data_IF_558998355642
#
_entry.id   IF_558998355642
#
_cell.length_a   1.000
_cell.length_b   1.000
_cell.length_c   1.000
_cell.angle_alpha   90.00
_cell.angle_beta   90.00
_cell.angle_gamma   90.00
#
_symmetry.space_group_name_H-M   'P 1'
#
loop_
_entity.id
_entity.type
_entity.pdbx_description
1 polymer ?
#
# COMPACT_ATOMS: atom_id res chain seq x y z
N UNK A 1 -26.27 1.15 -30.80
CA UNK A 1 -25.16 0.13 -30.00
C UNK A 1 -26.06 -1.26 -29.53
N UNK A 2 -25.60 -2.04 -30.09
CA UNK A 2 -25.95 -3.56 -29.42
C UNK A 2 -25.63 -3.72 -28.04
N UNK A 3 -25.85 -4.73 -27.51
CA UNK A 3 -25.98 -5.27 -25.89
C UNK A 3 -24.46 -5.79 -26.42
N UNK A 4 -24.07 -6.56 -27.32
CA UNK A 4 -22.61 -7.01 -27.65
C UNK A 4 -21.96 -6.09 -27.91
N UNK A 5 -21.96 -4.61 -28.72
CA UNK A 5 -21.28 -3.90 -28.51
C UNK A 5 -20.75 -3.37 -27.43
N UNK A 6 -21.87 -3.07 -26.81
CA UNK A 6 -21.44 -2.60 -24.88
C UNK A 6 -20.82 -3.65 -23.97
N UNK A 7 -20.83 -4.86 -24.16
CA UNK A 7 -20.39 -5.88 -23.90
C UNK A 7 -18.59 -5.55 -24.06
N UNK A 8 -18.39 -5.78 -25.51
CA UNK A 8 -17.37 -5.70 -25.96
C UNK A 8 -16.28 -4.31 -25.61
N UNK A 9 -17.15 -3.09 -25.61
CA UNK A 9 -16.50 -2.16 -24.99
C UNK A 9 -16.31 -2.30 -23.50
N UNK A 10 -16.70 -2.86 -22.44
CA UNK A 10 -16.44 -2.90 -21.14
C UNK A 10 -15.88 -3.91 -21.07
N UNK A 11 -15.52 -4.76 -21.99
CA UNK A 11 -14.17 -5.64 -21.68
C UNK A 11 -13.07 -4.85 -22.61
N UNK A 12 -13.06 -4.54 -23.06
CA UNK A 12 -11.77 -3.49 -23.96
C UNK A 12 -11.49 -2.17 -22.56
N UNK A 13 -12.52 -1.92 -22.13
CA UNK A 13 -12.44 -0.68 -20.78
C UNK A 13 -12.00 -1.44 -19.59
N UNK A 14 -12.00 -2.39 -19.76
CA UNK A 14 -11.22 -3.19 -18.62
C UNK A 14 -10.06 -3.97 -18.26
N UNK A 15 -9.86 -4.39 -20.32
CA UNK A 15 -8.58 -4.36 -20.72
C UNK A 15 -7.54 -3.04 -20.42
N UNK A 16 -8.04 -1.83 -21.09
CA UNK A 16 -6.98 -1.22 -20.79
C UNK A 16 -7.08 -0.36 -19.24
N UNK A 17 -7.62 -0.60 -18.56
CA UNK A 17 -7.98 -0.33 -17.23
C UNK A 17 -6.78 -1.17 -16.66
N UNK A 18 -7.01 -2.41 -17.29
CA UNK A 18 -5.83 -3.88 -16.58
C UNK A 18 -4.50 -3.01 -17.12
N UNK A 19 -3.99 -2.72 -18.13
CA UNK A 19 -3.40 -2.05 -19.15
C UNK A 19 -2.38 -1.00 -18.72
N UNK A 20 -3.00 -0.02 -18.48
CA UNK A 20 -3.17 1.63 -17.57
C UNK A 20 -1.88 0.94 -16.17
N UNK A 21 -1.89 -0.18 -15.83
CA UNK A 21 -1.07 -0.40 -14.55
C UNK A 21 -0.37 -1.56 -15.12
N UNK A 22 1.34 -1.45 -15.33
CA UNK A 22 2.18 -2.06 -16.04
C UNK A 22 1.46 -3.57 -16.47
N UNK A 23 2.99 -4.22 -17.78
CA UNK A 23 2.49 -5.48 -17.97
C UNK A 23 2.12 -6.43 -16.50
N UNK A 24 0.75 -7.04 -16.74
CA UNK A 24 0.70 -7.75 -15.15
C UNK A 24 1.13 -8.96 -16.09
N UNK A 25 2.25 -9.12 -15.26
CA UNK A 25 3.54 -10.43 -14.38
C UNK A 25 2.39 -11.54 -13.82
N UNK A 26 1.40 -11.10 -13.34
CA UNK A 26 0.13 -12.13 -12.40
C UNK A 26 -0.62 -12.91 -13.92
N UNK A 27 -0.44 -14.35 -13.74
CA UNK A 27 -1.75 -15.33 -14.19
C UNK A 27 -3.01 -14.76 -14.62
N UNK A 28 -3.23 -15.54 -15.29
CA UNK A 28 -4.73 -14.74 -15.95
C UNK A 28 -5.80 -15.59 -14.17
N UNK A 29 -6.44 -14.23 -14.14
CA UNK A 29 -7.47 -14.74 -13.24
C UNK A 29 -6.86 -13.90 -11.47
N UNK A 30 -5.70 -13.73 -11.57
CA UNK A 30 -4.82 -13.75 -10.43
C UNK A 30 -4.79 -12.29 -10.09
N UNK A 31 -5.26 -11.87 -8.70
CA UNK A 31 -5.10 -10.20 -8.46
C UNK A 31 -3.85 -10.20 -7.37
N UNK A 32 -3.36 -8.68 -8.06
CA UNK A 32 -2.40 -8.08 -7.00
C UNK A 32 -2.51 -8.03 -5.54
N UNK A 33 -3.97 -7.62 -5.06
CA UNK A 33 -4.27 -7.63 -4.12
C UNK A 33 -4.62 -9.07 -3.79
N UNK A 34 -4.40 -9.71 -2.53
CA UNK A 34 -4.79 -11.24 -1.79
C UNK A 34 -6.08 -10.63 -1.02
N UNK A 35 -6.95 -11.31 -1.23
CA UNK A 35 -8.37 -11.50 -0.90
C UNK A 35 -8.51 -12.14 0.04
N UNK A 36 -9.22 -11.82 1.09
CA UNK A 36 -9.87 -12.17 2.48
C UNK A 36 -10.18 -13.64 2.30
N UNK A 37 -10.31 -13.86 1.17
CA UNK A 37 -11.54 -15.40 0.89
C UNK A 37 -10.50 -16.57 0.62
N UNK A 38 -9.25 -15.85 -0.16
CA UNK A 38 -7.77 -17.05 -0.52
C UNK A 38 -7.29 -17.36 1.20
N UNK A 39 -7.61 -16.58 1.68
CA UNK A 39 -6.72 -17.19 3.44
C UNK A 39 -7.78 -17.65 4.70
N UNK A 40 -8.73 -18.64 3.90
CA UNK A 40 -9.56 -19.22 4.82
C UNK A 40 -9.23 -20.15 5.44
N UNK A 41 -8.59 -20.98 4.54
CA UNK A 41 -7.49 -22.50 4.88
C UNK A 41 -6.63 -22.41 5.35
N UNK A 42 -6.02 -20.81 4.82
CA UNK A 42 -4.61 -20.89 4.90
C UNK A 42 -3.55 -20.56 3.57
N UNK A 43 -2.86 -19.69 3.60
CA UNK A 43 -1.80 -20.19 2.13
C UNK A 43 -0.57 -19.57 2.14
N UNK A 44 0.29 -20.01 1.45
CA UNK A 44 2.25 -20.01 1.77
C UNK A 44 2.25 -18.59 1.16
N UNK A 45 2.91 -18.41 1.69
CA UNK A 45 3.95 -16.94 1.35
C UNK A 45 5.00 -16.81 1.36
N UNK A 46 6.39 -16.43 0.51
CA UNK A 46 7.12 -15.60 1.18
C UNK A 46 7.26 -14.46 1.33
N UNK A 47 7.62 -13.47 2.75
CA UNK A 47 7.99 -12.20 2.77
C UNK A 47 8.71 -11.55 2.45
N UNK A 48 8.53 -10.51 1.54
CA UNK A 48 9.30 -9.97 1.09
C UNK A 48 10.36 -8.46 1.91
N UNK A 49 9.59 -7.86 2.36
CA UNK A 49 10.28 -7.07 3.42
C UNK A 49 9.86 -7.04 5.32
N UNK A 50 10.66 -6.33 5.59
CA UNK A 50 10.29 -6.21 6.89
C UNK A 50 9.39 -5.56 6.99
N UNK A 51 8.89 -5.68 8.37
CA UNK A 51 7.96 -4.69 8.99
C UNK A 51 8.36 -3.32 9.12
N UNK A 52 9.68 -2.85 9.83
CA UNK A 52 9.81 -1.01 9.34
C UNK A 52 9.76 -0.74 7.77
N UNK A 53 9.76 -1.44 6.82
CA UNK A 53 9.67 -1.30 5.30
C UNK A 53 8.77 -1.16 4.71
N UNK A 54 7.15 -1.44 5.33
CA UNK A 54 6.03 -1.52 5.11
C UNK A 54 5.54 -0.18 4.81
N UNK A 55 4.93 -0.05 3.99
CA UNK A 55 4.16 1.03 3.38
C UNK A 55 2.90 1.46 4.34
N UNK A 56 2.85 2.60 4.78
CA UNK A 56 2.00 2.75 6.07
C UNK A 56 1.13 4.11 5.37
N UNK A 57 -0.39 3.95 5.09
CA UNK A 57 -1.26 5.11 4.52
C UNK A 57 -2.39 5.24 5.51
N UNK A 58 -3.13 6.37 5.26
CA UNK A 58 -4.58 6.76 6.09
C UNK A 58 -5.61 6.18 4.87
N UNK A 59 -6.41 5.82 5.07
CA UNK A 59 -7.62 5.23 4.48
C UNK A 59 -8.84 5.67 5.24
N UNK A 60 -9.98 6.67 4.14
CA UNK A 60 -11.17 7.16 4.43
C UNK A 60 -12.19 6.14 4.26
N UNK A 61 -12.77 5.35 5.89
CA UNK A 61 -14.08 4.80 5.18
C UNK A 61 -14.83 5.09 6.45
N UNK A 62 -16.50 4.91 6.15
CA UNK A 62 -17.17 4.78 6.57
C UNK A 62 -18.41 4.07 6.53
N UNK A 63 -18.67 2.99 7.34
CA UNK A 63 -19.19 1.96 7.07
C UNK A 63 -20.31 0.92 8.05
N UNK A 64 -21.71 0.73 8.18
CA UNK A 64 -22.10 -0.04 8.99
C UNK A 64 -21.91 -1.24 9.04
N UNK A 65 -21.63 -2.45 9.96
CA UNK A 65 -21.23 -4.01 9.53
C UNK A 65 -23.42 -4.52 9.60
N UNK A 66 -24.05 -4.35 9.81
CA UNK A 66 -25.23 -4.51 10.01
C UNK A 66 -26.14 -3.25 9.96
N UNK A 67 -27.28 -2.88 8.59
CA UNK A 67 -27.03 -3.36 7.56
C UNK A 67 -25.54 -3.18 6.87
N UNK A 68 -24.69 -4.03 5.97
CA UNK A 68 -23.48 -3.57 5.18
C UNK A 68 -24.25 -2.45 4.22
N UNK A 69 -23.92 -1.23 5.06
CA UNK A 69 -24.60 0.43 4.72
C UNK A 69 -23.02 0.98 4.80
N UNK A 70 -22.59 1.82 3.13
CA UNK A 70 -21.83 2.01 3.03
C UNK A 70 -21.75 3.91 2.80
N UNK A 71 -21.62 4.42 4.17
CA UNK A 71 -22.08 5.94 4.08
C UNK A 71 -20.95 6.51 3.48
N UNK A 72 -19.65 6.43 3.38
CA UNK A 72 -18.58 7.34 2.43
C UNK A 72 -17.63 6.34 1.62
N UNK A 73 -17.62 5.62 0.62
CA UNK A 73 -17.06 4.99 -0.24
C UNK A 73 -15.58 4.57 -0.08
N UNK A 74 -14.94 3.47 0.23
CA UNK A 74 -13.20 3.28 0.58
C UNK A 74 -12.55 4.66 -0.33
N UNK A 75 -11.68 5.00 -0.23
CA UNK A 75 -10.35 6.32 -0.29
C UNK A 75 -9.35 6.06 0.04
N UNK A 76 -8.23 6.31 -0.51
CA UNK A 76 -6.80 7.12 0.32
C UNK A 76 -7.11 8.37 0.29
N UNK A 77 -6.37 8.38 2.15
CA UNK A 77 -6.47 10.12 2.25
C UNK A 77 -5.30 10.80 1.34
N UNK A 78 -5.59 12.08 0.97
CA UNK A 78 -4.87 12.76 0.20
C UNK A 78 -3.75 13.43 1.32
N UNK A 79 -3.87 13.12 2.31
CA UNK A 79 -2.78 13.62 3.51
C UNK A 79 -2.09 12.31 4.17
N UNK A 80 -1.52 11.31 3.30
CA UNK A 80 -0.79 10.14 3.60
C UNK A 80 0.66 10.52 2.85
N UNK A 81 1.71 9.71 4.11
CA UNK A 81 2.80 9.88 3.18
C UNK A 81 2.87 9.30 1.91
N UNK A 82 3.72 9.91 0.69
CA UNK A 82 3.90 9.23 -0.85
C UNK A 82 5.39 8.17 -0.93
N UNK A 83 5.92 8.29 0.15
CA UNK A 83 7.19 7.59 0.26
C UNK A 83 7.41 6.61 1.07
N UNK A 84 8.06 5.55 1.30
CA UNK A 84 8.56 4.28 2.28
C UNK A 84 9.27 5.35 3.89
N UNK A 85 8.85 4.87 5.06
CA UNK A 85 10.24 5.50 6.17
C UNK A 85 9.98 6.84 6.27
N UNK A 86 8.11 7.25 5.89
CA UNK A 86 7.78 8.49 6.35
C UNK A 86 7.64 8.27 7.81
N UNK A 87 7.67 10.01 8.40
CA UNK A 87 7.17 9.52 9.74
C UNK A 87 6.13 9.65 10.41
N UNK A 88 5.11 8.46 10.78
CA UNK A 88 3.80 8.21 11.27
C UNK A 88 3.44 9.73 11.91
N UNK A 89 4.30 10.07 12.81
CA UNK A 89 3.84 11.32 13.59
C UNK A 89 3.24 13.11 12.60
N UNK A 90 3.77 12.97 11.61
CA UNK A 90 3.95 13.85 10.41
C UNK A 90 2.42 13.79 10.26
N UNK A 91 1.66 13.04 9.91
CA UNK A 91 0.40 12.21 9.25
C UNK A 91 -0.27 11.88 10.03
N UNK A 92 -0.52 11.52 11.42
CA UNK A 92 -1.30 11.00 12.54
C UNK A 92 -2.22 12.00 12.49
N UNK A 93 -1.94 13.35 12.63
CA UNK A 93 -3.07 13.94 12.83
C UNK A 93 -3.97 14.32 10.97
N UNK A 94 -5.14 14.19 10.95
CA UNK A 94 -5.78 14.70 9.76
C UNK A 94 -5.64 15.90 8.95
N UNK A 95 -5.06 15.90 7.90
CA UNK A 95 -4.53 17.56 7.12
C UNK A 95 -5.58 17.86 6.36
N UNK A 96 -6.54 19.21 7.13
CA UNK A 96 -7.90 19.44 6.65
C UNK A 96 -7.53 20.53 5.28
N UNK A 97 -6.34 21.43 5.28
CA UNK A 97 -6.07 21.61 3.85
C UNK A 97 -6.05 20.61 2.79
N UNK A 98 -5.14 19.84 3.18
CA UNK A 98 -4.71 18.99 1.61
C UNK A 98 -5.45 17.76 1.86
N UNK A 99 -6.71 17.38 2.27
CA UNK A 99 -7.61 16.65 1.79
C UNK A 99 -9.03 16.82 2.18
N UNK A 100 -10.19 16.95 1.18
CA UNK A 100 -11.03 16.89 1.23
C UNK A 100 -12.38 16.10 2.56
N UNK A 101 -12.06 14.91 2.38
CA UNK A 101 -12.73 13.99 3.53
C UNK A 101 -11.82 14.57 4.69
N UNK A 102 -10.94 14.90 5.01
CA UNK A 102 -10.14 15.62 6.43
C UNK A 102 -10.77 16.54 6.74
N UNK A 103 -11.22 17.29 5.74
CA UNK A 103 -11.90 18.94 6.11
C UNK A 103 -13.62 18.71 6.61
N UNK A 104 -14.02 17.35 5.81
CA UNK A 104 -14.97 17.63 5.81
C UNK A 104 -15.14 16.54 7.33
N UNK A 105 -14.42 15.87 8.43
CA UNK A 105 -14.56 14.74 9.55
C UNK A 105 -14.91 13.97 8.88
N UNK A 106 -14.27 12.95 7.96
CA UNK A 106 -14.48 11.74 7.68
C UNK A 106 -13.84 10.87 7.97
N UNK A 107 -14.32 9.82 8.79
CA UNK A 107 -13.03 9.08 10.01
C UNK A 107 -12.16 8.45 8.77
N UNK A 108 -10.98 8.06 9.36
CA UNK A 108 -10.17 7.56 8.94
C UNK A 108 -9.20 6.66 9.66
N UNK A 109 -8.97 5.50 8.85
CA UNK A 109 -7.75 4.46 9.37
C UNK A 109 -6.63 4.27 8.86
N UNK A 110 -5.75 3.91 9.72
CA UNK A 110 -4.59 3.24 9.20
C UNK A 110 -4.12 2.09 8.33
N UNK A 111 -3.71 2.34 7.59
CA UNK A 111 -3.52 0.71 6.14
C UNK A 111 -1.94 0.43 6.20
N UNK A 112 -1.84 -0.47 5.96
CA UNK A 112 -0.26 -1.33 5.54
C UNK A 112 -0.38 -1.94 4.02
N UNK A 113 0.68 -1.89 2.71
CA UNK A 113 0.81 -2.67 2.16
C UNK A 113 1.91 -3.82 2.48
N UNK A 114 1.83 -4.92 2.41
CA UNK A 114 2.40 -5.58 2.74
C UNK A 114 2.98 -6.63 1.74
N UNK A 115 4.11 -6.55 1.27
CA UNK A 115 4.43 -7.60 0.02
C UNK A 115 4.77 -9.09 0.18
N UNK A 116 4.22 -9.78 -0.56
CA UNK A 116 4.08 -11.11 -0.20
C UNK A 116 4.65 -12.25 -1.44
N UNK A 117 5.59 -12.61 -1.50
CA UNK A 117 5.97 -13.74 -2.72
C UNK A 117 4.54 -14.97 -2.75
N UNK A 118 4.03 -15.19 -3.11
CA UNK A 118 3.15 -15.77 -3.75
C UNK A 118 3.30 -17.08 -4.47
N UNK A 119 4.17 -18.47 -3.70
CA UNK A 119 4.67 -19.51 -4.01
C UNK A 119 3.91 -20.35 -5.13
N UNK A 120 2.21 -20.20 -5.26
CA UNK A 120 1.65 -20.98 -6.29
C UNK A 120 1.92 -20.53 -7.31
N UNK A 121 1.80 -19.06 -7.20
CA UNK A 121 1.89 -18.44 -8.82
C UNK A 121 3.04 -17.97 -9.02
N UNK A 122 4.21 -17.81 -8.32
CA UNK A 122 5.63 -17.61 -8.76
C UNK A 122 5.73 -15.91 -8.71
N UNK A 123 5.05 -15.30 -8.00
CA UNK A 123 4.95 -13.90 -8.25
C UNK A 123 4.78 -13.08 -6.89
N UNK A 124 4.92 -11.35 -6.87
CA UNK A 124 4.30 -11.11 -5.70
C UNK A 124 3.01 -10.86 -6.11
N UNK A 125 2.39 -10.68 -4.29
CA UNK A 125 1.20 -9.96 -4.10
C UNK A 125 1.12 -8.87 -3.05
N UNK A 126 0.08 -8.04 -2.83
CA UNK A 126 0.15 -7.02 -2.03
C UNK A 126 -0.99 -8.11 -0.78
N UNK A 127 -0.39 -7.77 0.08
CA UNK A 127 -1.53 -7.70 1.71
C UNK A 127 -1.89 -6.14 1.94
N UNK A 128 -2.73 -6.05 1.53
CA UNK A 128 -3.86 -4.23 2.21
C UNK A 128 -4.26 -4.75 3.32
N UNK A 129 -3.79 -3.78 4.18
CA UNK A 129 -4.61 -4.59 5.74
C UNK A 129 -4.23 -2.86 6.52
N UNK A 130 -5.67 -3.28 7.64
CA UNK A 130 -5.99 -2.47 8.73
C UNK A 130 -4.17 -2.24 9.71
N UNK A 131 -4.37 -1.44 10.64
CA UNK A 131 -3.61 -1.61 11.60
C UNK A 131 -3.81 -2.69 12.50
N UNK A 132 -4.65 -3.07 13.18
CA UNK A 132 -5.27 -4.31 14.03
C UNK A 132 -4.75 -4.90 13.34
N UNK A 133 -4.74 -5.76 11.98
CA UNK A 133 -3.96 -6.75 11.93
C UNK A 133 -2.78 -6.78 11.41
N UNK A 134 -2.25 -5.72 11.32
CA UNK A 134 -0.64 -5.36 11.13
C UNK A 134 0.08 -5.52 12.42
N UNK A 135 -0.28 -5.15 13.61
CA UNK A 135 0.02 -5.45 14.62
C UNK A 135 0.25 -6.93 15.31
N UNK A 136 -0.62 -7.78 15.01
CA UNK A 136 -0.80 -9.58 14.82
C UNK A 136 0.30 -9.75 13.96
N UNK A 137 0.09 -9.39 13.17
CA UNK A 137 0.65 -10.21 11.89
C UNK A 137 2.96 -9.63 12.50
N UNK A 138 3.06 -8.12 13.22
CA UNK A 138 4.56 -8.48 13.42
C UNK A 138 4.62 -8.60 14.78
N UNK A 139 3.42 -9.33 15.88
CA UNK A 139 3.76 -9.88 17.10
C UNK A 139 3.90 -11.35 16.89
N UNK A 140 3.50 -11.67 15.58
CA UNK A 140 3.50 -12.99 15.04
C UNK A 140 5.40 -13.23 14.45
N UNK A 141 5.35 -12.75 13.40
CA UNK A 141 6.85 -12.11 13.03
C UNK A 141 7.84 -12.32 13.89
N UNK A 142 8.04 -11.44 14.97
CA UNK A 142 9.01 -10.95 16.06
C UNK A 142 9.40 -12.61 16.65
N UNK A 143 8.05 -13.19 16.91
CA UNK A 143 7.97 -14.45 17.57
C UNK A 143 8.62 -15.73 17.00
N UNK A 144 8.85 -15.61 15.79
CA UNK A 144 9.19 -16.55 14.93
C UNK A 144 10.59 -16.50 14.66
N UNK A 145 11.30 -15.23 13.96
CA UNK A 145 12.57 -14.46 14.39
C UNK A 145 13.14 -14.95 15.89
N UNK A 146 12.92 -14.34 16.74
CA UNK A 146 13.18 -14.75 17.85
C UNK A 146 13.41 -16.13 18.58
N UNK A 147 12.62 -16.93 17.46
CA UNK A 147 13.10 -18.07 18.39
C UNK A 147 13.73 -19.12 17.29
N UNK A 148 13.82 -18.60 15.77
CA UNK A 148 14.47 -18.86 15.21
C UNK A 148 16.42 -18.54 15.54
N UNK A 149 16.22 -17.25 16.04
CA UNK A 149 17.57 -16.35 16.29
C UNK A 149 18.45 -17.25 17.31
N UNK A 150 17.61 -18.22 18.40
CA UNK A 150 18.13 -18.99 19.16
C UNK A 150 19.32 -19.84 18.41
N UNK A 151 18.95 -20.40 17.37
CA UNK A 151 19.74 -21.07 16.28
C UNK A 151 20.78 -20.76 15.61
N UNK A 152 20.33 -19.71 14.67
CA UNK A 152 20.98 -18.90 14.05
C UNK A 152 20.74 -17.33 13.87
N UNK A 153 21.88 -17.06 14.70
CA UNK A 153 21.88 -15.49 15.24
C UNK A 153 21.19 -14.33 14.06
N UNK A 154 21.96 -14.74 12.84
CA UNK A 154 21.53 -13.54 11.01
C UNK A 154 20.29 -14.39 11.07
N UNK A 155 19.67 -14.87 11.36
CA UNK A 155 18.14 -15.25 10.76
C UNK A 155 17.05 -14.23 10.72
N UNK A 156 16.91 -14.13 9.48
CA UNK A 156 15.66 -12.92 8.95
C UNK A 156 14.37 -14.03 8.34
N UNK A 157 13.27 -13.56 8.47
CA UNK A 157 11.95 -14.29 8.12
C UNK A 157 11.98 -13.34 6.90
N UNK A 158 12.49 -12.88 6.20
CA UNK A 158 12.09 -12.10 4.69
C UNK A 158 13.29 -12.64 3.87
N UNK A 159 12.87 -13.63 2.96
CA UNK A 159 12.87 -14.67 1.82
C UNK A 159 12.59 -15.52 2.41
N UNK A 160 12.07 -16.28 3.86
CA UNK A 160 11.42 -17.21 4.40
C UNK A 160 10.08 -17.70 4.48
N UNK A 161 9.61 -18.90 3.80
CA UNK A 161 8.18 -19.08 3.73
C UNK A 161 7.48 -19.37 5.11
N UNK A 162 6.24 -18.29 4.99
CA UNK A 162 5.17 -18.24 6.13
C UNK A 162 3.69 -18.77 5.29
N UNK A 163 2.74 -19.13 6.52
CA UNK A 163 1.44 -19.69 6.07
C UNK A 163 0.87 -18.48 6.68
N UNK A 164 -0.12 -17.61 5.67
CA UNK A 164 -0.95 -16.65 6.30
C UNK A 164 -2.37 -16.99 6.45
N UNK A 165 -3.41 -17.12 7.23
CA UNK A 165 -4.40 -17.77 7.36
C UNK A 165 -5.47 -16.52 8.19
N UNK A 166 -6.27 -16.24 7.34
CA UNK A 166 -7.69 -15.76 8.33
C UNK A 166 -8.43 -16.88 9.10
N UNK A 167 -7.75 -15.72 10.68
CA UNK A 167 -8.89 -16.26 11.44
C UNK A 167 -9.86 -15.32 11.84
N UNK A 168 -10.76 -15.96 13.00
CA UNK A 168 -12.37 -14.54 12.61
C UNK A 168 -12.36 -13.75 12.03
N UNK A 169 -11.86 -12.72 13.36
CA UNK A 169 -11.58 -11.59 13.08
C UNK A 169 -10.07 -11.02 12.90
N UNK A 170 -9.17 -11.49 12.62
CA UNK A 170 -7.65 -11.80 12.39
C UNK A 170 -6.78 -12.07 11.26
N UNK A 171 -5.69 -11.84 11.18
CA UNK A 171 -4.77 -13.12 10.06
C UNK A 171 -3.53 -13.63 11.38
N UNK A 172 -3.23 -14.86 10.86
CA UNK A 172 -2.21 -15.61 11.63
C UNK A 172 -1.10 -15.73 10.91
N UNK A 173 0.24 -15.49 11.18
CA UNK A 173 1.23 -15.69 10.36
C UNK A 173 1.88 -16.93 11.07
N UNK A 174 2.36 -18.11 10.50
CA UNK A 174 3.00 -19.05 10.81
C UNK A 174 4.00 -19.88 10.19
N UNK A 175 5.30 -20.04 10.20
CA UNK A 175 6.04 -21.05 9.54
C UNK A 175 5.85 -22.02 9.05
N UNK A 176 6.38 -22.28 7.31
CA UNK A 176 6.10 -23.81 6.93
C UNK A 176 6.88 -24.43 6.88
N UNK A 177 6.61 -25.53 6.30
CA UNK A 177 7.50 -26.52 6.50
C UNK A 177 7.63 -26.85 4.70
N UNK A 178 7.51 -25.35 3.77
CA UNK A 178 7.39 -25.66 2.40
C UNK A 178 8.93 -25.41 2.28
N UNK A 179 9.59 -26.30 1.21
CA UNK A 179 10.93 -25.79 0.89
C UNK A 179 10.95 -25.57 -0.70
N UNK A 180 11.52 -24.04 -0.05
CA UNK A 180 11.74 -23.42 -1.64
C UNK A 180 12.42 -24.09 -2.89
N UNK A 181 11.98 -23.95 -4.42
CA UNK A 181 12.82 -24.44 -4.99
C UNK A 181 14.22 -23.45 -5.17
N UNK A 182 15.33 -23.86 -5.97
CA UNK A 182 16.82 -22.88 -6.06
C UNK A 182 15.92 -21.77 -7.15
N UNK A 183 15.54 -22.36 -8.40
CA UNK A 183 14.94 -21.14 -9.13
C UNK A 183 14.08 -19.97 -8.24
N UNK A 184 12.79 -20.32 -7.40
CA UNK A 184 12.28 -19.58 -6.73
C UNK A 184 12.92 -18.90 -5.74
N UNK A 185 14.01 -19.34 -4.89
CA UNK A 185 14.69 -18.32 -4.31
C UNK A 185 15.57 -17.44 -4.93
N UNK A 186 16.26 -17.42 -6.28
CA UNK A 186 16.83 -16.59 -7.03
C UNK A 186 15.69 -15.37 -7.53
N UNK A 187 14.56 -15.90 -7.92
CA UNK A 187 13.34 -14.85 -8.08
C UNK A 187 12.55 -14.34 -6.90
N UNK A 188 12.85 -14.38 -6.15
CA UNK A 188 12.66 -13.81 -4.12
C UNK A 188 13.63 -13.37 -4.13
N UNK A 189 14.67 -13.28 -4.41
CA UNK A 189 15.92 -12.38 -4.11
C UNK A 189 15.99 -11.15 -4.60
N UNK A 190 15.85 -11.35 -6.22
CA UNK A 190 15.47 -10.00 -6.97
C UNK A 190 14.58 -9.13 -7.04
N UNK A 191 13.65 -9.95 -6.69
CA UNK A 191 11.54 -8.75 -5.81
C UNK A 191 12.05 -8.05 -4.58
N UNK A 192 13.06 -9.06 -3.53
CA UNK A 192 13.46 -7.84 -2.39
C UNK A 192 13.69 -6.96 -2.42
N UNK A 193 14.62 -6.68 -3.63
CA UNK A 193 15.27 -5.50 -3.80
C UNK A 193 14.87 -4.84 -4.68
N UNK A 194 13.57 -5.22 -5.41
CA UNK A 194 13.08 -4.64 -6.36
C UNK A 194 11.26 -3.96 -5.87
N UNK A 195 11.94 -2.82 -5.25
CA UNK A 195 10.97 -2.16 -4.71
C UNK A 195 9.75 -1.49 -5.42
N UNK A 196 8.20 -1.44 -5.57
CA UNK A 196 7.47 -1.20 -6.35
C UNK A 196 6.78 0.30 -5.91
N UNK A 197 6.23 1.03 -6.40
CA UNK A 197 5.36 2.52 -6.41
C UNK A 197 4.36 2.35 -5.88
N UNK A 198 4.90 2.56 -4.23
CA UNK A 198 3.66 1.65 -3.14
C UNK A 198 2.38 3.23 -3.96
N UNK A 199 3.03 4.49 -3.86
CA UNK A 199 2.21 5.44 -4.44
C UNK A 199 0.93 4.90 -5.11
N UNK A 200 1.42 4.05 -5.93
CA UNK A 200 0.31 3.46 -7.35
C UNK A 200 -0.58 2.12 -6.50
N UNK A 201 0.12 1.88 -5.48
CA UNK A 201 -0.47 0.85 -5.01
C UNK A 201 -1.56 1.55 -3.70
N UNK A 202 -1.33 2.41 -3.55
CA UNK A 202 -2.35 2.55 -2.69
C UNK A 202 -3.64 3.33 -3.33
N UNK A 203 -3.48 3.64 -4.27
CA UNK A 203 -4.56 3.96 -5.79
C UNK A 203 -5.25 5.30 -5.09
N UNK A 204 -3.91 6.68 -4.64
CA UNK A 204 -4.20 7.45 -4.67
C UNK A 204 -5.31 8.87 -5.68
N UNK A 205 -6.45 9.02 -5.43
CA UNK A 205 -7.29 9.73 -6.32
C UNK A 205 -7.05 10.79 -6.67
N UNK A 206 -7.69 11.50 -7.55
CA UNK A 206 -7.57 13.38 -7.53
C UNK A 206 -8.33 13.73 -6.65
N UNK A 207 -8.17 15.16 -6.73
CA UNK A 207 -8.65 15.97 -5.26
C UNK A 207 -9.86 16.41 -5.90
N UNK A 208 -10.26 16.05 -7.07
CA UNK A 208 -11.86 16.42 -7.72
C UNK A 208 -12.67 14.67 -7.43
N UNK A 209 -12.04 13.81 -7.65
CA UNK A 209 -12.55 12.39 -7.23
C UNK A 209 -12.87 12.47 -5.77
N UNK A 210 -12.08 12.62 -5.53
CA UNK A 210 -12.62 12.79 -3.49
C UNK A 210 -13.44 13.96 -3.34
N UNK A 211 -13.01 15.20 -3.82
CA UNK A 211 -14.79 15.84 -3.39
C UNK A 211 -15.84 15.39 -3.80
N UNK A 212 -15.99 14.73 -5.06
CA UNK A 212 -17.25 14.04 -5.63
C UNK A 212 -17.29 13.10 -4.49
N UNK A 213 -16.59 12.09 -3.81
CA UNK A 213 -16.88 10.76 -2.88
C UNK A 213 -17.65 11.66 -1.83
N UNK A 214 -17.09 12.91 -1.09
CA UNK A 214 -17.84 13.83 -0.16
C UNK A 214 -19.29 14.04 -0.19
N UNK A 215 -19.11 14.72 -1.73
CA UNK A 215 -20.16 15.56 -2.05
C UNK A 215 -21.85 13.72 -2.45
N UNK A 216 -21.54 12.82 -2.27
CA UNK A 216 -22.22 11.94 -2.37
C UNK A 216 -22.27 10.73 -0.76
N UNK A 217 -21.62 11.45 -0.01
CA UNK A 217 -21.66 10.49 0.99
C UNK A 217 -23.09 10.68 1.56
N UNK A 218 -23.78 10.00 2.40
CA UNK A 218 -24.74 9.66 3.23
C UNK A 218 -24.69 11.06 4.34
N UNK A 219 -26.10 11.38 4.71
CA UNK A 219 -26.36 12.34 5.65
C UNK A 219 -25.70 12.59 7.15
N UNK A 220 -25.18 13.28 7.23
CA UNK A 220 -24.41 13.16 8.86
C UNK A 220 -23.12 12.07 8.93
N UNK A 221 -22.61 12.14 7.73
CA UNK A 221 -21.49 11.10 7.39
C UNK A 221 -20.34 12.06 7.09
N UNK A 222 -20.31 13.31 6.32
CA UNK A 222 -19.51 14.05 6.13
C UNK A 222 -20.19 15.58 6.38
N UNK A 223 -19.19 16.74 6.74
CA UNK A 223 -19.58 18.05 6.30
C UNK A 223 -18.85 18.61 4.82
N UNK A 224 -20.05 18.81 3.80
CA UNK A 224 -20.03 18.91 2.31
C UNK A 224 -19.73 20.45 2.79
N UNK A 225 -20.12 21.30 3.54
CA UNK A 225 -20.05 23.13 3.57
C UNK A 225 -18.29 23.20 3.62
N UNK A 226 -17.67 22.39 4.40
CA UNK A 226 -16.20 22.32 4.03
C UNK A 226 -15.27 22.01 2.62
N UNK A 227 -16.12 21.28 1.74
CA UNK A 227 -15.88 21.25 0.57
C UNK A 227 -15.49 22.76 -0.22
N UNK A 228 -16.06 23.70 0.43
CA UNK A 228 -16.04 25.13 -0.45
C UNK A 228 -14.44 25.47 -1.44
N UNK A 229 -13.52 25.44 -0.20
CA UNK A 229 -12.27 25.45 0.27
C UNK A 229 -11.38 24.80 -1.28
N UNK A 230 -11.77 23.52 -1.71
CA UNK A 230 -11.50 22.39 -2.75
C UNK A 230 -11.86 22.59 -4.17
N UNK A 231 -13.05 22.79 -3.91
CA UNK A 231 -13.64 23.19 -5.51
C UNK A 231 -13.23 24.43 -5.95
N UNK A 232 -12.42 25.91 -5.14
CA UNK A 232 -12.18 26.51 -5.82
C UNK A 232 -10.99 26.55 -6.42
N UNK A 233 -9.97 25.57 -6.04
CA UNK A 233 -8.70 25.40 -6.56
C UNK A 233 -9.01 24.29 -7.71
N UNK A 234 -9.75 23.62 -8.42
CA UNK A 234 -9.77 23.00 -9.44
C UNK A 234 -10.39 23.97 -10.85
N UNK A 235 -10.39 25.47 -10.97
CA UNK A 235 -10.38 26.61 -11.49
C UNK A 235 -9.11 26.75 -12.38
N UNK A 236 -8.28 27.00 -11.14
CA UNK A 236 -7.08 27.93 -11.68
C UNK A 236 -5.91 26.61 -11.90
N UNK A 237 -5.35 25.27 -11.33
CA UNK A 237 -4.98 24.30 -11.59
C UNK A 237 -4.74 23.60 -12.70
N UNK A 238 -4.04 23.85 -13.82
CA UNK A 238 -3.55 23.83 -15.01
C UNK A 238 -2.12 23.30 -14.08
N UNK A 239 -2.21 21.91 -14.51
CA UNK A 239 -0.67 21.14 -13.83
C UNK A 239 0.36 21.46 -14.11
N UNK A 240 1.07 22.46 -13.09
CA UNK A 240 2.32 22.32 -12.81
C UNK A 240 2.71 20.90 -11.88
N UNK A 241 3.49 20.10 -12.51
CA UNK A 241 4.09 19.13 -11.71
C UNK A 241 5.01 19.64 -11.36
N UNK A 242 5.59 19.64 -10.13
CA UNK A 242 6.82 20.24 -9.18
C UNK A 242 7.86 19.18 -10.48
N UNK A 243 8.46 20.50 -11.38
CA UNK A 243 9.36 20.17 -11.54
C UNK A 243 10.97 20.26 -10.84
N UNK A 244 11.48 19.28 -10.49
CA UNK A 244 12.44 19.30 -9.66
C UNK A 244 13.89 20.47 -9.99
N UNK A 245 13.69 20.79 -8.60
CA UNK A 245 14.54 21.85 -8.82
C UNK A 245 15.49 21.50 -8.59
N UNK A 246 16.47 20.85 -10.25
CA UNK A 246 17.86 21.21 -10.33
C UNK A 246 18.73 22.38 -9.53
N UNK A 247 19.02 21.77 -8.10
CA UNK A 247 20.10 22.41 -6.89
C UNK A 247 20.99 21.77 -7.85
N UNK A 248 21.62 22.67 -9.11
CA UNK A 248 22.58 22.59 -9.56
C UNK A 248 23.84 22.53 -8.52
N UNK A 249 24.51 22.11 -7.87
CA UNK A 249 25.74 22.24 -7.56
C UNK A 249 26.79 23.01 -8.09
N UNK A 250 26.94 23.87 -6.89
CA UNK A 250 27.79 24.90 -6.80
C UNK A 250 29.29 23.97 -7.10
N UNK A 251 30.55 24.26 -7.43
CA UNK A 251 31.18 23.96 -7.48
C UNK A 251 32.45 24.41 -6.39
N UNK A 252 32.53 23.05 -5.72
CA UNK A 252 33.23 23.53 -4.00
C UNK A 252 34.79 24.03 -4.67
N UNK A 253 35.19 25.37 -4.30
CA UNK A 253 36.56 25.41 -4.65
C UNK A 253 37.73 24.66 -3.99
N UNK A 254 38.38 23.97 -4.87
CA UNK A 254 39.58 23.26 -3.99
C UNK A 254 40.75 24.37 -2.96
N UNK A 255 40.00 24.45 -1.79
CA UNK A 255 41.28 24.72 -0.78
C UNK A 255 41.87 23.52 -0.06
N UNK A 256 43.05 23.39 -0.60
CA UNK A 256 43.89 22.57 0.13
C UNK A 256 43.91 22.22 1.85
N UNK A 257 44.32 21.27 2.07
CA UNK A 257 45.12 21.06 3.19
C UNK A 257 44.56 20.18 4.35
N UNK A 258 45.04 18.98 4.56
CA UNK A 258 44.90 18.24 6.02
C UNK A 258 43.99 17.02 6.33
N UNK A 259 44.46 15.99 5.64
CA UNK A 259 44.92 14.71 6.51
C UNK A 259 43.96 14.27 7.88
N UNK A 260 43.60 12.95 7.25
CA UNK A 260 43.90 11.59 8.26
C UNK A 260 42.89 11.29 9.66
N UNK A 261 42.70 10.42 9.72
CA UNK A 261 41.87 9.45 10.07
C UNK A 261 40.44 9.42 10.10
N UNK A 262 39.37 8.40 9.98
CA UNK A 262 39.16 7.12 10.20
C UNK A 262 39.41 5.81 9.85
N UNK A 263 38.98 4.42 10.41
CA UNK A 263 39.20 3.42 10.16
C UNK A 263 37.49 2.50 10.01
N UNK A 264 37.58 1.27 8.68
CA UNK A 264 36.20 0.69 9.09
C UNK A 264 34.93 0.97 9.12
#
# INVERSE_FOLDING_TARGET
MSIRDQLKKREQEREERKNQTQESDLPEGVSRYIQNRELKDGRTFIILDDPDDWYFYYVHEDSSFSPRETYVKKHSCLHSPRDIHANFEKYARPGKSACPSCAAGVKRKLYFIVRLFDVEYGTWRVFDTKEFHVLNLIEAYDKIEKTARKFNKNYSLIGDVVTLRKSDKTFTLESSDFEVPAEMSEKVKAMIDDRPNYTDLAYFRSVDDVVAIVEEAAEGHADKSALAAFRNQGADAKTDAPQGKDDSVKPIENDGDRLDNLPF
#
